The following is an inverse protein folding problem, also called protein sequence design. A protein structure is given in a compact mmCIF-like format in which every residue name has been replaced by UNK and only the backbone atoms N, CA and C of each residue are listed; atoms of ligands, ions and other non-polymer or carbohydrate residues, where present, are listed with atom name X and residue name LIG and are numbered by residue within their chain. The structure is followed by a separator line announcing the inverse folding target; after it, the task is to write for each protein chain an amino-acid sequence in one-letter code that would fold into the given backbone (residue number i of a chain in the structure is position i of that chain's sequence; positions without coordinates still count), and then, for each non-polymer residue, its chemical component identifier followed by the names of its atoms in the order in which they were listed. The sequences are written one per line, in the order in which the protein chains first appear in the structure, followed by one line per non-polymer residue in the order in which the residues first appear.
data_IF_844601539273
#
_entry.id   IF_844601539273
#
_cell.length_a   1.000
_cell.length_b   1.000
_cell.length_c   1.000
_cell.angle_alpha   90.00
_cell.angle_beta   90.00
_cell.angle_gamma   90.00
#
_symmetry.space_group_name_H-M   'P 1'
#
loop_
_entity.id
_entity.type
_entity.pdbx_description
1 polymer ?
#
# COMPACT_ATOMS: atom_id res chain seq x y z
N UNK A 1 24.31 -10.63 -18.58
CA UNK A 1 23.96 -9.03 -18.59
C UNK A 1 23.00 -9.11 -17.56
N UNK A 2 22.67 -10.54 -17.59
CA UNK A 2 21.08 -10.54 -16.25
C UNK A 2 21.92 -10.23 -15.08
N UNK A 3 23.12 -11.42 -14.61
CA UNK A 3 23.78 -11.28 -13.68
C UNK A 3 24.42 -9.70 -12.87
N UNK A 4 25.06 -8.87 -13.62
CA UNK A 4 25.07 -7.52 -13.95
C UNK A 4 24.06 -6.77 -13.50
N UNK A 5 23.28 -7.13 -13.64
CA UNK A 5 22.09 -5.94 -13.37
C UNK A 5 21.21 -6.50 -12.22
N UNK A 6 21.81 -7.87 -11.09
CA UNK A 6 21.05 -7.85 -10.10
C UNK A 6 21.58 -7.52 -8.98
N UNK A 7 22.99 -7.13 -9.08
CA UNK A 7 23.99 -6.62 -7.77
C UNK A 7 23.73 -5.33 -7.64
N UNK A 8 22.77 -4.57 -8.14
CA UNK A 8 22.47 -3.32 -8.15
C UNK A 8 21.65 -3.03 -7.37
N UNK A 9 20.40 -4.15 -7.84
CA UNK A 9 19.31 -4.06 -7.27
C UNK A 9 18.86 -3.99 -5.91
N UNK A 10 19.31 -5.13 -5.25
CA UNK A 10 19.18 -5.21 -3.44
C UNK A 10 19.90 -3.30 -3.01
N UNK A 11 21.21 -3.08 -3.29
CA UNK A 11 21.28 -1.59 -2.89
C UNK A 11 20.05 -0.64 -3.62
N UNK A 12 19.78 -0.87 -4.69
CA UNK A 12 18.69 0.42 -4.86
C UNK A 12 17.40 -0.11 -4.25
N UNK A 13 17.28 -0.95 -4.08
CA UNK A 13 15.87 -1.51 -3.73
C UNK A 13 15.76 -0.56 -2.02
N UNK A 14 16.93 -0.56 -1.07
CA UNK A 14 17.48 -0.21 -0.11
C UNK A 14 18.03 1.07 0.32
N UNK A 15 17.77 1.79 -0.61
CA UNK A 15 18.37 3.04 -0.95
C UNK A 15 16.45 3.92 -1.00
N UNK A 16 15.87 3.24 -1.63
CA UNK A 16 14.29 3.44 -1.77
C UNK A 16 13.60 3.37 -0.67
N UNK A 17 14.23 2.16 0.23
CA UNK A 17 13.18 2.01 1.47
C UNK A 17 13.92 3.43 2.43
N UNK A 18 15.06 3.48 2.52
CA UNK A 18 15.84 4.42 3.16
C UNK A 18 15.30 5.76 2.90
N UNK A 19 15.38 5.93 1.56
CA UNK A 19 14.66 7.97 1.18
C UNK A 19 13.44 7.81 1.58
N UNK A 20 12.73 6.93 2.06
CA UNK A 20 10.76 6.85 1.91
C UNK A 20 10.48 6.85 3.80
N UNK A 21 11.93 6.59 4.35
CA UNK A 21 11.79 6.38 5.70
C UNK A 21 12.60 7.78 6.47
N UNK A 22 13.35 7.82 5.52
CA UNK A 22 13.84 9.99 5.39
C UNK A 22 12.60 10.97 5.43
N UNK A 23 12.31 10.20 4.95
CA UNK A 23 10.85 11.25 4.29
C UNK A 23 10.25 11.44 5.39
N UNK A 24 9.18 10.64 5.62
CA UNK A 24 8.70 10.09 6.77
C UNK A 24 8.91 10.82 8.15
N UNK A 25 10.01 10.12 8.24
CA UNK A 25 10.82 11.11 9.75
C UNK A 25 10.97 12.66 9.79
N UNK A 26 11.53 13.48 8.41
CA UNK A 26 11.13 14.56 8.40
C UNK A 26 9.84 15.32 8.52
N UNK A 27 8.85 14.69 7.65
CA UNK A 27 7.26 14.92 7.52
C UNK A 27 6.73 14.74 9.28
N UNK A 28 6.95 13.66 10.57
CA UNK A 28 7.09 13.42 11.26
C UNK A 28 7.74 14.48 12.08
N UNK A 29 9.07 14.83 11.78
CA UNK A 29 9.73 15.76 13.00
C UNK A 29 9.54 17.49 12.94
N UNK A 30 8.91 17.75 11.21
CA UNK A 30 8.83 19.24 10.94
C UNK A 30 8.51 19.85 11.69
N UNK A 31 7.20 19.57 12.72
CA UNK A 31 6.27 20.86 13.27
C UNK A 31 7.18 20.73 14.58
N UNK A 32 7.26 20.00 15.45
CA UNK A 32 8.52 20.14 16.39
C UNK A 32 9.87 20.96 15.85
N UNK A 33 10.46 20.77 15.48
CA UNK A 33 11.35 21.49 14.64
C UNK A 33 11.29 22.98 13.67
N UNK A 34 9.77 23.16 13.98
CA UNK A 34 9.75 24.39 13.05
C UNK A 34 10.43 24.38 11.21
N UNK A 35 10.09 23.10 10.97
CA UNK A 35 10.46 23.33 9.36
C UNK A 35 9.50 23.11 8.37
N UNK A 36 9.85 23.70 7.25
CA UNK A 36 8.23 23.76 5.98
C UNK A 36 8.38 22.79 5.50
N UNK A 37 6.77 22.79 5.48
CA UNK A 37 6.55 21.73 4.34
C UNK A 37 6.89 21.74 3.13
N UNK A 38 7.41 20.48 2.50
CA UNK A 38 7.74 20.53 1.17
C UNK A 38 6.89 19.76 0.34
N UNK A 39 5.95 20.00 -0.29
CA UNK A 39 4.27 19.95 -1.10
C UNK A 39 5.32 18.82 -1.92
N UNK A 40 5.99 18.84 -2.82
CA UNK A 40 6.36 18.11 -4.02
C UNK A 40 7.29 16.65 -3.06
N UNK A 41 6.92 16.47 -1.72
CA UNK A 41 8.19 15.24 -2.00
C UNK A 41 6.78 14.66 -0.89
N UNK A 42 5.60 14.76 -1.17
CA UNK A 42 4.48 13.50 -0.88
C UNK A 42 4.71 12.66 -1.98
N UNK A 43 3.71 13.04 -2.95
CA UNK A 43 3.69 12.08 -4.25
C UNK A 43 5.33 12.10 -4.70
N UNK A 44 6.47 12.18 -4.22
CA UNK A 44 8.00 11.47 -4.57
C UNK A 44 8.42 10.41 -4.14
N UNK A 45 7.66 10.71 -1.95
CA UNK A 45 7.82 9.76 -1.17
C UNK A 45 6.84 8.20 -1.70
N UNK A 46 5.82 8.73 -2.29
CA UNK A 46 4.35 7.93 -2.37
C UNK A 46 5.12 7.10 -3.75
N UNK A 47 5.88 7.49 -4.86
CA UNK A 47 6.32 7.03 -5.90
C UNK A 47 7.70 6.26 -5.57
N UNK A 48 8.34 6.58 -4.66
CA UNK A 48 9.64 6.39 -4.37
C UNK A 48 9.11 4.73 -3.39
N UNK A 49 8.25 4.91 -2.28
CA UNK A 49 7.19 3.33 -1.65
C UNK A 49 7.25 2.84 -2.41
N UNK A 50 6.36 2.96 -3.47
CA UNK A 50 5.49 2.54 -4.58
C UNK A 50 7.07 1.51 -5.17
N UNK A 51 8.18 1.80 -6.00
CA UNK A 51 8.86 1.41 -6.65
C UNK A 51 10.37 0.95 -5.71
N UNK A 52 10.08 0.76 -4.42
CA UNK A 52 10.62 0.04 -3.30
C UNK A 52 9.76 -1.23 -2.99
N UNK A 53 8.12 -0.74 -2.71
CA UNK A 53 7.27 -2.28 -2.80
C UNK A 53 7.26 -3.09 -3.82
N UNK A 54 7.29 -2.53 -5.11
CA UNK A 54 7.23 -3.46 -6.24
C UNK A 54 9.01 -3.98 -6.36
N UNK A 55 9.44 -3.14 -6.61
CA UNK A 55 11.53 -3.72 -7.07
C UNK A 55 11.90 -5.15 -5.12
N UNK A 56 10.98 -4.95 -4.27
CA UNK A 56 11.20 -5.75 -3.16
C UNK A 56 10.22 -7.35 -3.18
N UNK A 57 9.02 -7.09 -3.80
CA UNK A 57 8.01 -7.92 -4.41
C UNK A 57 8.55 -8.72 -5.14
N UNK A 58 9.40 -8.02 -6.12
CA UNK A 58 9.85 -8.70 -7.73
C UNK A 58 11.24 -9.59 -7.07
N UNK A 59 12.07 -9.11 -6.24
CA UNK A 59 13.24 -9.93 -5.82
C UNK A 59 12.95 -10.75 -4.93
N UNK A 60 11.76 -10.69 -3.90
CA UNK A 60 11.70 -12.03 -2.45
C UNK A 60 10.44 -12.72 -3.28
N UNK A 61 9.54 -12.35 -3.94
CA UNK A 61 8.41 -13.09 -4.05
C UNK A 61 8.39 -13.71 -5.76
N UNK A 62 9.40 -13.15 -6.46
CA UNK A 62 9.44 -13.29 -7.81
C UNK A 62 7.95 -12.39 -8.61
N UNK A 63 8.54 -12.58 -9.67
CA UNK A 63 7.69 -12.26 -11.29
C UNK A 63 6.42 -11.95 -11.21
N UNK A 64 5.92 -13.48 -10.83
CA UNK A 64 4.62 -14.36 -10.99
C UNK A 64 4.20 -13.61 -10.02
N UNK A 65 4.74 -13.81 -9.31
CA UNK A 65 3.63 -13.34 -7.84
C UNK A 65 3.26 -11.74 -7.56
N UNK A 66 4.61 -11.22 -7.67
CA UNK A 66 4.41 -9.79 -7.80
C UNK A 66 3.35 -8.69 -8.46
N UNK A 67 3.79 -9.91 -9.48
CA UNK A 67 2.80 -9.06 -10.85
C UNK A 67 1.35 -9.18 -10.66
N UNK A 68 0.94 -10.76 -9.75
CA UNK A 68 -0.03 -10.66 -9.36
C UNK A 68 -1.05 -10.16 -8.62
N UNK A 69 -0.11 -9.61 -7.21
CA UNK A 69 -0.55 -9.03 -6.45
C UNK A 69 -0.65 -7.25 -6.97
N UNK A 70 0.28 -6.71 -7.97
CA UNK A 70 0.02 -5.20 -8.41
C UNK A 70 -1.38 -5.48 -9.49
N UNK A 71 -1.47 -6.52 -10.25
CA UNK A 71 -2.58 -6.11 -10.86
C UNK A 71 -3.89 -6.51 -10.53
N UNK A 72 -4.10 -6.99 -9.08
CA UNK A 72 -5.04 -7.32 -8.06
C UNK A 72 -5.27 -5.97 -7.57
N UNK A 73 -4.13 -5.35 -6.74
CA UNK A 73 -4.10 -4.31 -5.90
C UNK A 73 -4.87 -3.22 -7.20
N UNK A 74 -3.97 -2.88 -8.18
CA UNK A 74 -4.37 -1.86 -9.46
C UNK A 74 -5.82 -2.54 -9.49
N UNK A 75 -5.98 -3.45 -10.58
CA UNK A 75 -7.57 -3.56 -10.74
C UNK A 75 -8.64 -3.40 -9.93
N UNK A 76 -8.35 -4.04 -8.31
CA UNK A 76 -9.55 -4.40 -7.61
C UNK A 76 -9.73 -2.52 -6.49
N UNK A 77 -9.18 -2.36 -6.61
CA UNK A 77 -8.92 -1.45 -5.60
C UNK A 77 -9.38 0.66 -7.00
N UNK A 78 -8.63 0.36 -8.19
CA UNK A 78 -9.20 1.29 -8.84
C UNK A 78 -10.77 0.88 -9.20
N UNK A 79 -11.43 -0.23 -9.36
CA UNK A 79 -12.75 -0.47 -9.27
C UNK A 79 -13.49 -0.04 -8.18
N UNK A 80 -13.13 -0.35 -6.50
CA UNK A 80 -13.82 0.18 -5.80
C UNK A 80 -13.57 1.69 -5.66
N UNK A 81 -12.90 2.20 -5.82
CA UNK A 81 -12.80 3.32 -5.57
C UNK A 81 -13.23 4.27 -7.10
N UNK A 82 -13.69 3.75 -8.19
CA UNK A 82 -14.56 4.29 -9.16
C UNK A 82 -15.63 3.96 -8.50
N UNK A 83 -16.19 2.64 -8.07
CA UNK A 83 -18.04 2.74 -7.53
C UNK A 83 -17.81 3.35 -6.31
N UNK A 84 -17.02 3.64 -5.59
CA UNK A 84 -17.08 4.67 -4.31
C UNK A 84 -17.21 5.78 -4.63
N UNK A 85 -16.67 6.73 -6.26
CA UNK A 85 -16.90 8.11 -6.22
C UNK A 85 -18.15 7.93 -6.68
N UNK A 86 -18.75 7.38 -7.98
CA UNK A 86 -19.82 7.18 -8.40
C UNK A 86 -21.12 6.90 -7.30
N UNK A 87 -20.90 6.24 -6.59
CA UNK A 87 -22.34 5.64 -5.47
C UNK A 87 -22.43 5.72 -4.12
N UNK A 88 -21.08 6.59 -3.82
CA UNK A 88 -20.96 6.54 -2.61
C UNK A 88 -20.01 4.96 -1.67
N UNK A 89 -20.57 3.95 -2.68
CA UNK A 89 -20.11 2.55 -2.06
C UNK A 89 -19.45 2.39 -2.20
N UNK A 90 -18.15 1.62 -1.56
CA UNK A 90 -18.74 0.95 -0.03
C UNK A 90 -18.09 1.93 0.76
N UNK A 91 -17.34 2.85 0.67
CA UNK A 91 -16.81 4.01 1.36
C UNK A 91 -17.59 5.67 2.22
N UNK A 92 -18.94 5.13 1.30
CA UNK A 92 -19.89 6.72 1.82
C UNK A 92 -19.24 7.78 0.84
N UNK A 93 -20.06 8.98 0.56
CA UNK A 93 -20.08 9.55 -0.47
C UNK A 93 -18.92 10.76 -0.11
N UNK A 94 -18.02 11.07 -1.38
CA UNK A 94 -17.03 11.52 -0.86
C UNK A 94 -16.91 11.86 -3.07
N UNK A 95 -16.00 12.95 -2.85
CA UNK A 95 -15.27 13.31 -4.30
C UNK A 95 -13.56 13.86 -4.15
N UNK A 96 -12.79 13.26 -5.16
CA UNK A 96 -11.62 13.76 -5.23
C UNK A 96 -11.54 15.24 -5.04
N UNK A 97 -10.47 16.04 -4.76
CA UNK A 97 -10.20 17.39 -5.55
C UNK A 97 -9.23 17.45 -6.58
N UNK A 98 -8.83 18.63 -7.29
CA UNK A 98 -7.79 18.49 -8.42
C UNK A 98 -6.34 18.61 -7.71
N UNK A 99 -6.13 18.60 -6.50
CA UNK A 99 -4.78 18.29 -5.62
C UNK A 99 -3.74 17.26 -6.67
N UNK A 100 -4.41 15.86 -6.62
CA UNK A 100 -3.89 14.73 -6.83
C UNK A 100 -3.43 14.74 -8.38
N UNK A 101 -3.56 15.70 -8.77
CA UNK A 101 -3.30 15.57 -10.59
C UNK A 101 -4.72 15.18 -11.20
N UNK A 102 -4.36 14.85 -12.53
CA UNK A 102 -5.57 14.56 -13.57
C UNK A 102 -6.06 13.17 -13.03
N UNK A 103 -7.31 12.87 -13.10
CA UNK A 103 -8.31 11.56 -13.06
C UNK A 103 -8.64 10.75 -14.17
N UNK A 104 -8.32 9.17 -14.04
CA UNK A 104 -8.87 8.22 -14.58
C UNK A 104 -10.09 8.49 -14.91
N UNK A 105 -10.85 8.11 -16.37
CA UNK A 105 -12.35 8.62 -16.66
C UNK A 105 -12.98 9.78 -15.75
N UNK A 106 -12.16 10.47 -15.09
CA UNK A 106 -12.61 11.88 -14.78
C UNK A 106 -12.80 11.41 -13.14
N UNK A 107 -12.63 10.60 -12.43
CA UNK A 107 -12.89 9.94 -11.15
C UNK A 107 -11.69 9.71 -10.18
N UNK A 108 -10.55 9.19 -10.82
CA UNK A 108 -9.60 8.54 -9.51
C UNK A 108 -8.76 9.13 -10.09
N UNK A 109 -7.62 9.88 -9.44
CA UNK A 109 -6.70 10.24 -9.61
C UNK A 109 -5.72 8.78 -9.53
N UNK A 110 -4.61 8.56 -10.95
CA UNK A 110 -3.46 7.60 -11.05
C UNK A 110 -2.44 7.19 -9.67
N UNK A 111 -2.26 8.86 -8.65
CA UNK A 111 -1.94 8.05 -7.77
C UNK A 111 -2.12 7.00 -6.50
N UNK A 112 -3.60 6.85 -6.58
CA UNK A 112 -4.56 6.29 -6.09
C UNK A 112 -4.28 4.56 -5.98
N UNK A 113 -4.19 4.20 -7.37
CA UNK A 113 -3.53 2.96 -7.49
C UNK A 113 -2.56 2.55 -7.09
N UNK A 114 -1.51 2.94 -7.09
CA UNK A 114 0.04 3.10 -6.99
C UNK A 114 0.01 3.07 -5.14
N UNK A 115 -0.77 4.15 -4.79
CA UNK A 115 -0.63 4.06 -3.25
C UNK A 115 -1.50 2.80 -2.57
N UNK A 116 -2.29 2.21 -3.82
CA UNK A 116 -3.03 0.86 -3.08
C UNK A 116 -2.02 -0.45 -2.94
N UNK A 117 -0.96 -0.05 -4.37
CA UNK A 117 0.35 -1.47 -3.96
C UNK A 117 1.38 -1.08 -3.10
N UNK A 118 1.61 0.14 -3.39
CA UNK A 118 2.83 0.78 -2.43
C UNK A 118 2.49 -0.21 -0.48
N UNK A 119 1.19 0.24 -0.18
CA UNK A 119 1.18 0.15 1.58
C UNK A 119 0.16 -1.33 1.23
N UNK A 120 -0.41 -2.28 0.16
CA UNK A 120 -0.79 -3.64 0.52
C UNK A 120 0.58 -4.22 0.27
N UNK A 121 1.62 -4.08 0.08
CA UNK A 121 2.91 -5.13 -0.15
C UNK A 121 3.71 -5.02 1.04
N UNK A 122 3.87 -4.13 2.17
CA UNK A 122 4.50 -4.63 3.46
C UNK A 122 2.91 -4.50 3.81
N UNK A 123 2.05 -4.85 4.15
CA UNK A 123 1.08 -4.60 5.10
C UNK A 123 0.72 -6.39 5.11
N UNK A 124 1.36 -6.85 3.61
CA UNK A 124 1.42 -8.67 3.35
C UNK A 124 2.41 -8.85 4.09
N UNK A 125 3.31 -8.69 4.44
CA UNK A 125 4.47 -8.97 4.43
C UNK A 125 5.19 -8.83 5.99
N UNK A 126 4.14 -7.66 6.71
CA UNK A 126 3.97 -7.09 7.98
C UNK A 126 3.67 -8.85 8.61
N UNK A 127 2.45 -9.41 8.11
CA UNK A 127 1.27 -10.56 8.66
C UNK A 127 2.42 -11.70 8.37
N UNK A 128 2.68 -12.27 6.84
CA UNK A 128 3.76 -13.23 6.63
C UNK A 128 4.70 -13.30 7.75
N UNK A 129 5.61 -12.17 8.59
CA UNK A 129 6.45 -12.75 9.69
C UNK A 129 5.54 -12.69 11.19
N UNK A 130 4.52 -12.11 11.41
CA UNK A 130 3.70 -12.64 12.54
C UNK A 130 3.37 -13.50 12.28
N UNK A 131 2.98 -14.35 11.45
CA UNK A 131 2.02 -15.39 11.08
C UNK A 131 2.99 -16.82 10.79
N UNK A 132 4.02 -16.58 10.57
CA UNK A 132 5.63 -17.64 10.14
C UNK A 132 5.05 -18.01 8.90
N UNK A 133 5.47 -16.81 8.28
CA UNK A 133 5.10 -17.38 6.48
C UNK A 133 5.98 -18.52 6.03
N UNK A 134 5.73 -19.40 4.99
CA UNK A 134 6.34 -20.40 4.14
C UNK A 134 5.14 -21.57 3.93
N UNK A 135 5.49 -22.17 3.30
CA UNK A 135 4.61 -23.34 2.87
C UNK A 135 3.00 -23.69 2.46
N UNK A 136 2.70 -24.42 2.21
CA UNK A 136 1.65 -24.43 1.58
C UNK A 136 0.45 -24.04 2.36
N UNK A 137 -0.41 -22.82 2.11
CA UNK A 137 -1.09 -22.28 3.15
C UNK A 137 -2.75 -22.97 2.50
N UNK A 138 -3.09 -23.61 3.77
CA UNK A 138 -4.84 -23.77 3.89
C UNK A 138 -5.61 -22.83 3.92
N UNK A 139 -6.70 -22.87 3.69
CA UNK A 139 -7.77 -22.01 2.80
C UNK A 139 -8.48 -20.99 4.45
N UNK A 140 -8.51 -21.73 5.54
CA UNK A 140 -8.79 -21.29 6.34
C UNK A 140 -7.44 -20.24 6.98
N UNK A 141 -5.77 -20.48 6.68
CA UNK A 141 -5.14 -20.04 6.95
C UNK A 141 -5.08 -18.66 5.82
N UNK A 142 -5.29 -18.71 4.70
CA UNK A 142 -5.56 -17.24 3.65
C UNK A 142 -6.67 -16.80 3.59
N UNK A 143 -7.67 -17.63 4.24
CA UNK A 143 -8.86 -16.26 4.56
C UNK A 143 -8.16 -15.11 5.88
N UNK A 144 -7.53 -15.97 7.05
CA UNK A 144 -7.13 -15.75 8.17
C UNK A 144 -6.45 -14.51 7.78
N UNK A 145 -5.09 -14.63 7.05
CA UNK A 145 -3.77 -14.04 6.95
C UNK A 145 -4.72 -12.98 5.72
N UNK A 146 -5.55 -12.89 5.07
CA UNK A 146 -6.51 -11.91 4.42
C UNK A 146 -6.96 -11.31 5.26
N UNK A 147 -7.92 -11.38 6.14
CA UNK A 147 -8.28 -10.63 7.20
C UNK A 147 -7.32 -9.55 7.91
N UNK A 148 -6.37 -10.51 8.56
CA UNK A 148 -5.24 -9.39 8.85
C UNK A 148 -3.95 -8.66 8.08
N UNK A 149 -4.00 -8.89 7.23
CA UNK A 149 -3.38 -7.93 6.12
C UNK A 149 -3.89 -6.53 6.06
N UNK A 150 -5.55 -6.98 5.60
CA UNK A 150 -6.63 -5.96 5.51
C UNK A 150 -6.97 -5.50 6.43
N UNK A 151 -6.85 -5.70 7.80
CA UNK A 151 -6.82 -4.54 9.00
C UNK A 151 -5.72 -4.18 8.98
N UNK A 152 -4.41 -4.83 8.56
CA UNK A 152 -2.78 -3.85 8.90
C UNK A 152 -2.87 -2.94 7.90
N UNK A 153 -3.57 -2.93 6.83
CA UNK A 153 -3.44 -2.07 5.88
C UNK A 153 -4.93 -0.65 5.93
N UNK A 154 -6.00 -1.31 6.51
CA UNK A 154 -6.78 -0.23 6.98
C UNK A 154 -6.44 0.65 8.50
N UNK A 155 -5.28 0.10 9.42
CA UNK A 155 -5.11 0.73 10.29
C UNK A 155 -4.13 1.61 10.11
N UNK A 156 -3.49 1.87 8.83
CA UNK A 156 -2.89 2.48 7.91
C UNK A 156 -3.67 3.79 7.45
N UNK A 157 -4.80 3.42 6.98
CA UNK A 157 -5.51 4.46 6.47
C UNK A 157 -5.97 5.74 7.39
N UNK A 158 -6.45 4.97 8.38
CA UNK A 158 -7.05 5.73 9.75
C UNK A 158 -6.17 6.68 10.31
N UNK A 159 -4.90 5.91 9.98
CA UNK A 159 -3.89 7.41 10.04
C UNK A 159 -3.85 8.42 9.04
N UNK A 160 -3.56 7.80 7.79
CA UNK A 160 -3.47 8.52 6.54
C UNK A 160 -4.31 9.65 6.05
N UNK A 161 -5.82 9.29 6.23
CA UNK A 161 -7.15 9.56 5.40
C UNK A 161 -7.24 11.05 6.21
N UNK A 162 -7.11 11.02 7.72
CA UNK A 162 -7.53 12.76 8.09
C UNK A 162 -6.66 13.72 7.64
N UNK A 163 -5.06 13.07 7.64
CA UNK A 163 -4.20 14.08 6.91
C UNK A 163 -4.71 14.89 5.82
N UNK A 164 -5.22 14.09 4.81
CA UNK A 164 -5.11 14.04 3.38
C UNK A 164 -6.78 14.84 3.52
N UNK A 165 -7.70 14.84 4.70
CA UNK A 165 -8.57 15.33 4.43
C UNK A 165 -8.52 16.78 4.62
N UNK A 166 -7.56 17.18 5.72
CA UNK A 166 -7.20 17.67 6.20
C UNK A 166 -6.70 19.12 5.19
N UNK A 167 -5.88 18.60 4.43
CA UNK A 167 -5.19 18.96 3.15
C UNK A 167 -5.87 19.01 1.94
N UNK A 168 -7.27 18.99 1.75
CA UNK A 168 -7.65 18.93 0.97
C UNK A 168 -7.40 17.80 0.00
N UNK A 169 -7.47 16.77 -0.10
CA UNK A 169 -7.17 15.75 -1.58
C UNK A 169 -8.45 15.17 -1.82
N UNK A 170 -9.22 15.01 -0.56
CA UNK A 170 -10.66 14.58 -1.38
C UNK A 170 -12.07 15.06 -0.16
N UNK A 171 -12.82 15.31 -0.27
CA UNK A 171 -14.21 16.20 0.60
C UNK A 171 -14.61 14.98 0.69
N UNK A 172 -15.24 14.37 2.11
CA UNK A 172 -16.73 13.94 2.29
C UNK A 172 -17.80 14.45 2.71
N UNK A 173 -18.69 14.13 1.62
CA UNK A 173 -20.32 14.70 1.50
C UNK A 173 -21.10 14.95 2.77
N UNK A 174 -20.78 13.53 3.52
CA UNK A 174 -21.34 13.49 4.66
C UNK A 174 -19.94 13.37 6.26
N UNK A 175 -20.97 13.78 6.80
CA UNK A 175 -20.02 14.18 8.22
C UNK A 175 -19.98 13.28 9.21
N UNK A 176 -18.96 12.61 9.18
CA UNK A 176 -18.18 11.26 9.98
C UNK A 176 -18.23 11.65 11.34
N UNK A 177 -17.87 10.86 12.17
CA UNK A 177 -17.40 10.56 13.77
C UNK A 177 -15.84 10.54 14.20
N UNK A 178 -14.92 10.79 12.93
CA UNK A 178 -13.81 10.14 13.14
C UNK A 178 -12.63 11.35 12.60
N UNK A 179 -12.47 12.25 12.76
CA UNK A 179 -12.08 13.57 12.13
C UNK A 179 -12.96 14.13 10.71
N UNK A 180 -14.18 14.36 11.16
CA UNK A 180 -14.85 14.30 10.27
C UNK A 180 -15.42 13.23 8.66
N UNK A 181 -14.75 12.28 9.06
CA UNK A 181 -14.23 10.76 8.19
C UNK A 181 -15.64 9.85 9.06
N UNK A 182 -16.34 9.45 7.33
CA UNK A 182 -17.30 8.11 8.14
C UNK A 182 -16.98 7.05 8.16
N UNK A 183 -17.47 6.54 9.39
CA UNK A 183 -17.05 4.97 9.89
C UNK A 183 -17.29 4.06 8.55
N UNK A 184 -18.07 4.49 7.85
CA UNK A 184 -18.50 3.33 5.99
C UNK A 184 -17.30 3.45 5.48
N UNK A 185 -16.17 4.82 5.60
CA UNK A 185 -14.75 4.15 5.01
C UNK A 185 -14.10 3.13 5.35
N UNK A 186 -13.82 3.35 6.40
CA UNK A 186 -13.24 1.96 7.02
C UNK A 186 -13.95 0.63 6.85
N UNK A 187 -15.22 0.20 6.92
CA UNK A 187 -15.71 -0.93 6.56
C UNK A 187 -14.97 -1.49 5.01
N UNK A 188 -15.61 -0.14 4.09
CA UNK A 188 -15.12 -0.35 3.00
C UNK A 188 -13.75 -0.49 2.54
N UNK A 189 -12.93 0.22 2.96
CA UNK A 189 -11.36 -0.33 3.17
C UNK A 189 -11.38 -1.87 3.47
N UNK A 190 -11.46 -2.12 4.86
CA UNK A 190 -11.28 -3.58 4.93
C UNK A 190 -11.63 -4.37 3.76
N UNK A 191 -13.17 -3.87 2.98
CA UNK A 191 -13.72 -5.22 2.27
C UNK A 191 -12.93 -4.89 0.97
N UNK A 192 -12.50 -4.40 0.80
CA UNK A 192 -11.71 -3.82 -0.86
C UNK A 192 -10.11 -4.29 -0.83
N UNK A 193 -9.39 -4.18 0.21
CA UNK A 193 -8.68 -5.14 0.95
C UNK A 193 -8.56 -6.27 1.01
N UNK A 194 -9.31 -6.64 2.06
CA UNK A 194 -9.81 -7.83 2.04
C UNK A 194 -9.77 -8.96 0.56
N UNK A 195 -10.67 -7.91 -0.04
CA UNK A 195 -11.13 -8.64 -1.64
C UNK A 195 -9.70 -8.69 -2.29
N UNK A 196 -8.90 -8.04 -2.02
CA UNK A 196 -7.61 -8.75 -3.18
C UNK A 196 -6.29 -9.67 -2.54
N UNK A 197 -6.47 -8.99 -1.41
CA UNK A 197 -5.58 -9.98 -0.09
C UNK A 197 -5.88 -11.69 -0.18
N UNK A 198 -7.52 -12.11 -0.07
CA UNK A 198 -8.30 -13.21 -0.64
C UNK A 198 -8.03 -13.85 -1.73
N UNK A 199 -7.91 -13.31 -2.80
CA UNK A 199 -8.12 -13.32 -4.05
C UNK A 199 -6.38 -13.72 -4.44
N UNK A 200 -5.92 -12.71 -3.57
CA UNK A 200 -4.12 -13.32 -4.15
C UNK A 200 -4.00 -14.40 -3.50
N UNK A 201 -4.17 -14.56 -2.25
CA UNK A 201 -3.73 -15.66 -1.48
C UNK A 201 -4.23 -16.72 -1.88
N UNK A 202 -5.59 -17.40 -2.14
CA UNK A 202 -6.29 -18.07 -2.94
C UNK A 202 -5.55 -18.64 -4.34
N UNK A 203 -5.27 -17.70 -5.58
CA UNK A 203 -4.56 -18.06 -6.56
C UNK A 203 -3.26 -18.61 -6.47
N UNK A 204 -2.24 -17.86 -5.26
CA UNK A 204 -1.01 -17.88 -5.10
C UNK A 204 -0.45 -19.25 -3.78
N UNK A 205 -1.72 -20.00 -3.25
CA UNK A 205 -1.12 -20.56 -2.43
C UNK A 205 -0.82 -21.98 -2.54
N UNK A 206 -0.90 -22.41 -3.96
CA UNK A 206 -0.21 -23.58 -4.74
C UNK A 206 1.20 -23.13 -5.21
N UNK A 207 1.44 -21.64 -5.22
CA UNK A 207 2.73 -21.28 -6.30
C UNK A 207 3.48 -21.14 -5.58
N UNK A 208 5.05 -22.06 -5.89
CA UNK A 208 5.99 -21.64 -4.99
C UNK A 208 6.67 -20.36 -5.26
N UNK A 209 7.16 -19.87 -4.26
CA UNK A 209 7.93 -18.53 -4.15
C UNK A 209 8.99 -18.82 -4.69
N UNK A 210 9.44 -17.69 -6.01
CA UNK A 210 10.93 -17.71 -6.97
C UNK A 210 11.39 -16.68 -7.11
N UNK A 211 12.05 -16.47 -5.93
CA UNK A 211 12.76 -15.01 -5.57
C UNK A 211 13.88 -14.83 -6.95
N UNK A 212 14.35 -14.06 -6.91
CA UNK A 212 15.09 -13.26 -7.99
C UNK A 212 16.58 -13.22 -7.66
N UNK A 213 17.03 -13.40 -6.17
CA UNK A 213 17.99 -13.61 -5.60
C UNK A 213 17.86 -13.68 -3.97
N UNK A 214 18.94 -14.33 -3.64
CA UNK A 214 19.39 -14.44 -2.20
C UNK A 214 18.89 -13.24 -1.07
N UNK A 215 18.41 -13.30 -0.16
CA UNK A 215 17.76 -12.45 0.61
C UNK A 215 18.21 -12.27 2.09
N UNK A 216 18.82 -11.54 2.61
CA UNK A 216 19.42 -11.53 4.12
C UNK A 216 17.71 -11.36 4.73
N UNK A 217 18.01 -11.82 6.47
CA UNK A 217 16.50 -11.31 7.20
C UNK A 217 16.75 -9.84 6.77
N UNK A 218 17.46 -9.02 7.41
CA UNK A 218 17.01 -7.63 7.47
C UNK A 218 16.93 -6.79 6.21
N UNK A 219 17.02 -7.77 4.98
CA UNK A 219 16.59 -6.87 3.68
C UNK A 219 15.23 -7.31 3.49
N UNK A 220 14.63 -8.60 4.04
CA UNK A 220 13.00 -8.99 3.97
C UNK A 220 12.51 -8.50 4.66
N UNK A 221 13.09 -7.84 6.64
CA UNK A 221 12.42 -6.88 6.83
C UNK A 221 12.19 -5.43 6.68
N UNK A 222 13.32 -4.99 5.80
CA UNK A 222 12.37 -3.16 5.32
C UNK A 222 11.04 -2.97 5.24
N UNK A 223 10.34 -3.97 4.44
CA UNK A 223 8.81 -2.98 4.43
C UNK A 223 7.94 -3.11 5.60
N UNK A 224 8.51 -3.69 6.66
CA UNK A 224 8.06 -3.79 7.93
C UNK A 224 8.48 -2.42 8.68
N UNK A 225 9.78 -1.94 8.17
CA UNK A 225 10.17 -0.88 8.87
C UNK A 225 9.72 0.38 8.54
N UNK A 226 9.70 0.26 6.36
CA UNK A 226 8.68 1.07 5.89
C UNK A 226 7.74 1.32 5.77
N UNK A 227 6.29 0.18 6.67
CA UNK A 227 5.21 0.35 6.86
C UNK A 227 5.28 0.76 8.18
N UNK A 228 5.85 0.97 9.71
CA UNK A 228 5.66 1.29 10.82
C UNK A 228 6.23 3.26 11.01
N UNK A 229 6.89 3.68 9.69
CA UNK A 229 7.26 4.43 9.61
C UNK A 229 6.27 5.38 8.90
N UNK A 230 5.46 5.06 8.44
CA UNK A 230 4.62 5.98 7.51
C UNK A 230 3.21 6.15 8.41
#
# INVERSE_FOLDING_TARGET
MMAVVRHLWQPGITALGLFYTAVMGYIVLRPLLHLPLIVVILPLATLAFFAFSLGHALWTMGGRRALLLLGLTFGIGLLFESVGVLTGWPYGPYHYTDRLGPKLFGLVPPLIPIAWFMMAYPSQVLVERLTGGGGQERIGQAIWRAGLSAMAMTGWDLMMDPLMVASGHWVWEVRGGYFGIPAQNYAGWLVTTFTFFLLYRLLTRRWPVRPWGPSSARFQDLPIGAYVVT
#
